data_IF_199856674354
#
_entry.id   IF_199856674354
#
_cell.length_a   1.000
_cell.length_b   1.000
_cell.length_c   1.000
_cell.angle_alpha   90.00
_cell.angle_beta   90.00
_cell.angle_gamma   90.00
#
_symmetry.space_group_name_H-M   'P 1'
#
loop_
_entity.id
_entity.type
_entity.pdbx_description
1 polymer ?
#
# COMPACT_ATOMS: atom_id res chain seq x y z
N UNK A 1 24.29 18.80 47.89
CA UNK A 1 24.87 19.16 46.56
C UNK A 1 24.52 17.54 45.71
N UNK A 2 24.74 16.75 45.98
CA UNK A 2 24.30 15.90 45.38
C UNK A 2 23.15 15.02 44.79
N UNK A 3 22.05 15.57 45.67
CA UNK A 3 20.57 15.50 45.59
C UNK A 3 20.05 15.70 44.85
N UNK A 4 20.35 17.13 43.98
CA UNK A 4 19.45 17.69 43.22
C UNK A 4 19.90 17.66 41.64
N UNK A 5 21.65 16.54 41.87
CA UNK A 5 22.11 16.15 40.23
C UNK A 5 21.35 15.05 39.97
N UNK A 6 20.91 13.86 40.55
CA UNK A 6 20.47 13.22 40.93
C UNK A 6 18.71 13.00 40.08
N UNK A 7 18.16 14.28 40.76
CA UNK A 7 17.00 14.61 40.16
C UNK A 7 17.11 15.10 39.14
N UNK A 8 18.10 16.16 38.39
CA UNK A 8 18.16 16.70 37.31
C UNK A 8 18.22 15.56 35.71
N UNK A 9 19.17 13.96 36.57
CA UNK A 9 19.34 13.21 35.35
C UNK A 9 18.34 12.53 35.28
N UNK A 10 17.39 12.13 36.19
CA UNK A 10 16.15 11.71 36.03
C UNK A 10 14.97 12.20 34.74
N UNK A 11 14.86 13.30 35.20
CA UNK A 11 14.20 14.62 33.69
C UNK A 11 14.43 14.33 32.81
N UNK A 12 15.98 14.36 32.35
CA UNK A 12 16.50 14.43 30.91
C UNK A 12 16.05 13.30 30.29
N UNK A 13 16.63 12.12 31.23
CA UNK A 13 16.30 10.44 30.85
C UNK A 13 15.01 10.25 30.39
N UNK A 14 13.78 11.22 31.19
CA UNK A 14 12.47 11.18 30.69
C UNK A 14 12.29 12.05 29.51
N UNK A 15 12.64 12.70 29.35
CA UNK A 15 12.72 13.68 28.20
C UNK A 15 12.95 12.89 26.61
N UNK A 16 14.08 12.34 26.97
CA UNK A 16 14.56 11.63 25.85
C UNK A 16 14.11 10.05 25.35
N UNK A 17 13.17 9.79 25.51
CA UNK A 17 11.80 8.61 25.14
C UNK A 17 11.22 9.05 24.30
N UNK A 18 11.08 10.42 23.91
CA UNK A 18 9.99 11.07 23.56
C UNK A 18 10.33 11.54 21.90
N UNK A 19 12.06 11.30 21.50
CA UNK A 19 12.21 11.80 20.10
C UNK A 19 12.88 10.39 19.15
N UNK A 20 11.41 10.10 18.47
CA UNK A 20 11.81 9.00 17.44
C UNK A 20 12.03 9.95 16.21
N UNK A 21 12.85 11.09 16.31
CA UNK A 21 13.09 11.76 15.16
C UNK A 21 13.18 11.38 13.90
N UNK A 22 11.88 11.49 13.73
CA UNK A 22 11.33 11.00 11.86
C UNK A 22 11.50 12.64 11.04
N UNK A 23 13.20 11.95 10.26
CA UNK A 23 13.18 13.22 9.37
C UNK A 23 12.00 12.58 8.37
N UNK A 24 11.55 14.05 8.34
CA UNK A 24 10.38 14.25 7.09
C UNK A 24 11.14 15.37 6.24
N UNK A 25 11.22 15.47 5.37
CA UNK A 25 11.61 16.08 3.96
C UNK A 25 10.88 16.79 3.82
N UNK A 26 10.92 18.27 2.95
CA UNK A 26 9.50 18.90 3.39
C UNK A 26 9.22 18.63 1.31
N UNK A 27 8.26 18.31 1.09
CA UNK A 27 7.80 17.92 -0.62
C UNK A 27 8.39 19.46 -1.47
N UNK A 28 8.54 19.12 -2.44
CA UNK A 28 8.86 20.33 -3.35
C UNK A 28 7.88 19.73 -4.98
N UNK A 29 8.54 20.96 -5.79
CA UNK A 29 8.06 21.42 -6.63
C UNK A 29 6.08 21.95 -6.69
N UNK A 30 5.14 21.10 -7.71
CA UNK A 30 4.00 21.52 -7.46
C UNK A 30 3.05 21.34 -6.59
N UNK A 31 3.43 19.67 -5.83
CA UNK A 31 2.92 19.86 -4.03
C UNK A 31 3.64 20.32 -3.20
N UNK A 32 4.36 21.42 -3.26
CA UNK A 32 4.96 21.89 -2.25
C UNK A 32 4.06 22.63 -0.85
N UNK A 33 4.54 22.39 -0.14
CA UNK A 33 3.78 23.26 0.57
C UNK A 33 2.27 21.65 1.73
N UNK A 34 2.55 20.51 0.87
CA UNK A 34 1.69 19.61 1.58
C UNK A 34 2.42 18.84 2.64
N UNK A 35 0.93 19.02 4.03
CA UNK A 35 1.37 18.73 5.10
C UNK A 35 0.95 17.28 5.91
N UNK A 36 -0.08 16.32 4.98
CA UNK A 36 -0.01 15.39 5.13
C UNK A 36 -0.85 15.05 6.50
N UNK A 37 -0.82 14.77 7.41
CA UNK A 37 -1.44 14.35 8.84
C UNK A 37 -0.57 15.11 9.61
N UNK A 38 -0.27 16.36 9.71
CA UNK A 38 0.72 16.95 10.44
C UNK A 38 -0.18 17.29 11.70
N UNK A 39 -0.10 17.70 12.65
CA UNK A 39 -0.52 18.16 14.19
C UNK A 39 -1.85 17.51 14.04
N UNK A 40 -2.02 15.98 13.43
CA UNK A 40 -2.57 14.68 13.70
C UNK A 40 -2.04 13.82 14.57
N UNK A 41 -2.64 13.10 14.83
CA UNK A 41 -2.73 11.79 15.90
C UNK A 41 -1.27 10.87 15.15
N UNK A 42 -0.25 10.08 15.70
CA UNK A 42 0.44 9.28 15.68
C UNK A 42 -0.40 7.91 16.13
N UNK A 43 -0.28 6.80 14.60
CA UNK A 43 -1.13 5.79 15.17
C UNK A 43 -0.56 4.42 14.40
N UNK A 44 -0.19 3.28 14.84
CA UNK A 44 0.17 2.34 14.52
C UNK A 44 -0.67 1.17 14.11
N UNK A 45 -1.13 0.67 13.25
CA UNK A 45 -2.39 -0.37 13.02
C UNK A 45 -2.08 -1.44 13.13
N UNK A 46 -2.41 -2.12 13.87
CA UNK A 46 -2.38 -3.59 14.24
C UNK A 46 -3.29 -4.53 13.61
N UNK A 47 -3.77 -4.66 12.75
CA UNK A 47 -4.84 -5.20 11.65
C UNK A 47 -4.98 -4.40 10.26
N UNK A 48 -5.11 -5.74 9.22
CA UNK A 48 -5.73 -4.98 7.96
C UNK A 48 -6.79 -4.10 7.96
N UNK A 49 -7.59 -4.53 8.92
CA UNK A 49 -9.11 -3.40 9.27
C UNK A 49 -8.88 -1.94 10.11
N UNK A 50 -8.14 -2.17 10.93
CA UNK A 50 -7.75 -0.61 11.41
C UNK A 50 -6.77 -0.16 10.27
N UNK A 51 -5.61 -0.45 9.58
CA UNK A 51 -5.40 0.01 8.48
C UNK A 51 -6.37 0.94 7.79
N UNK A 52 -7.22 0.00 7.06
CA UNK A 52 -8.20 0.52 6.14
C UNK A 52 -9.19 1.70 6.89
N UNK A 53 -9.48 1.28 8.34
CA UNK A 53 -10.54 2.33 9.38
C UNK A 53 -10.32 3.30 9.09
N UNK A 54 -8.23 3.78 9.43
CA UNK A 54 -7.82 4.89 9.52
C UNK A 54 -7.28 5.55 8.27
N UNK A 55 -6.98 5.30 7.63
CA UNK A 55 -6.83 5.70 6.07
C UNK A 55 -8.42 6.20 5.80
N UNK A 56 -9.47 5.63 5.92
CA UNK A 56 -10.62 5.95 5.25
C UNK A 56 -11.37 7.09 6.77
N UNK A 57 -10.46 7.34 7.99
CA UNK A 57 -10.82 8.55 8.57
C UNK A 57 -11.06 9.61 8.04
N UNK A 58 -11.49 11.09 8.70
CA UNK A 58 -11.76 12.06 8.56
C UNK A 58 -10.77 12.86 9.36
N UNK A 59 -10.06 12.16 10.49
CA UNK A 59 -9.19 12.60 11.15
C UNK A 59 -7.95 12.64 10.17
N UNK A 60 -7.21 14.23 10.90
CA UNK A 60 -5.48 13.97 10.18
C UNK A 60 -5.29 13.52 11.27
N UNK A 61 -3.98 11.84 10.13
CA UNK A 61 -3.46 10.88 11.34
C UNK A 61 -2.09 10.80 10.69
N UNK A 62 -1.29 10.49 11.27
CA UNK A 62 0.17 9.94 10.85
C UNK A 62 -0.27 8.79 11.28
N UNK A 63 0.03 7.49 9.97
CA UNK A 63 -0.25 6.26 9.96
C UNK A 63 1.42 5.68 9.72
N UNK A 64 1.55 4.83 10.73
CA UNK A 64 3.10 4.38 10.87
C UNK A 64 2.98 2.61 10.55
N UNK A 65 3.82 2.03 9.50
CA UNK A 65 3.58 0.96 9.10
C UNK A 65 4.62 0.35 9.38
N UNK A 66 4.44 -0.77 10.89
CA UNK A 66 5.99 -1.13 11.36
C UNK A 66 6.05 -2.40 10.81
N UNK A 67 4.49 -2.95 9.90
CA UNK A 67 4.71 -4.68 9.72
C UNK A 67 4.25 -4.71 8.20
N UNK A 68 4.21 -5.89 7.78
CA UNK A 68 3.85 -6.53 6.28
C UNK A 68 2.28 -6.63 6.78
N UNK A 69 1.19 -5.51 5.81
CA UNK A 69 -0.20 -6.06 6.22
C UNK A 69 -0.48 -6.43 4.27
N UNK A 70 -0.76 -7.79 5.12
CA UNK A 70 -1.11 -8.60 3.74
C UNK A 70 -2.32 -8.85 3.07
N UNK A 71 -2.86 -8.62 2.02
CA UNK A 71 -4.63 -8.58 2.00
C UNK A 71 -4.75 -9.79 1.32
N UNK A 72 -3.67 -10.45 0.37
CA UNK A 72 -3.94 -11.65 -0.20
C UNK A 72 -5.11 -12.85 0.04
N UNK A 73 -5.91 -12.86 -0.14
CA UNK A 73 -6.71 -13.97 0.11
C UNK A 73 -8.17 -13.44 1.41
N UNK A 74 -7.95 -12.40 1.41
CA UNK A 74 -8.63 -11.99 2.61
C UNK A 74 -10.18 -11.32 1.89
N UNK A 75 -10.69 -11.68 0.48
CA UNK A 75 -11.37 -11.13 -0.87
C UNK A 75 -12.18 -12.17 -1.37
N UNK A 76 -11.42 -13.62 -1.19
CA UNK A 76 -11.31 -14.72 -1.99
C UNK A 76 -11.17 -14.45 -3.85
N UNK A 77 -11.41 -15.33 -4.24
CA UNK A 77 -10.86 -15.54 -5.62
C UNK A 77 -12.13 -15.39 -6.83
N UNK A 78 -12.20 -15.16 -7.76
CA UNK A 78 -12.46 -15.25 -8.88
C UNK A 78 -12.20 -16.07 -10.18
N UNK A 79 -13.03 -16.72 -10.53
CA UNK A 79 -12.57 -17.39 -11.67
C UNK A 79 -13.50 -17.32 -12.50
N UNK A 80 -12.95 -17.12 -14.05
CA UNK A 80 -13.70 -16.55 -15.04
C UNK A 80 -12.98 -16.54 -16.77
N UNK A 81 -13.79 -16.25 -17.53
CA UNK A 81 -12.44 -16.11 -18.66
C UNK A 81 -12.53 -14.98 -19.24
N UNK A 82 -11.01 -15.23 -18.83
CA UNK A 82 -9.98 -13.93 -19.62
C UNK A 82 -9.19 -14.01 -20.80
N UNK A 83 -8.49 -13.45 -21.68
CA UNK A 83 -8.03 -13.32 -22.74
C UNK A 83 -6.34 -12.98 -22.88
N UNK A 84 -5.69 -14.08 -23.49
CA UNK A 84 -4.60 -13.87 -23.90
C UNK A 84 -4.31 -13.21 -25.17
N UNK A 85 -3.38 -12.47 -25.45
CA UNK A 85 -3.02 -11.17 -26.41
C UNK A 85 -2.23 -11.82 -27.60
N UNK A 86 -2.48 -11.99 -28.74
CA UNK A 86 -1.64 -12.25 -29.69
C UNK A 86 0.10 -12.12 -29.73
N UNK A 87 0.31 -10.78 -29.49
CA UNK A 87 1.95 -10.77 -29.25
C UNK A 87 2.21 -11.54 -28.45
N UNK A 88 1.51 -11.51 -26.83
CA UNK A 88 2.10 -12.60 -25.48
C UNK A 88 2.42 -14.39 -26.30
N UNK A 89 1.24 -14.75 -27.24
CA UNK A 89 1.62 -15.38 -27.65
C UNK A 89 2.52 -16.10 -28.50
N UNK A 90 2.90 -15.24 -29.37
CA UNK A 90 4.05 -15.48 -30.52
C UNK A 90 5.59 -15.25 -29.78
N UNK A 91 5.34 -14.44 -28.50
CA UNK A 91 6.77 -14.40 -27.62
C UNK A 91 6.84 -15.70 -27.50
N UNK A 92 5.77 -16.18 -26.80
CA UNK A 92 5.68 -17.65 -25.81
C UNK A 92 6.06 -19.10 -26.83
N UNK A 93 5.61 -18.75 -28.24
CA UNK A 93 5.70 -19.44 -29.34
C UNK A 93 7.74 -19.44 -29.36
N UNK A 94 8.32 -18.21 -29.15
CA UNK A 94 9.90 -18.33 -29.19
C UNK A 94 10.54 -19.40 -28.57
N UNK A 95 9.53 -19.80 -27.39
CA UNK A 95 10.26 -21.04 -25.99
C UNK A 95 11.60 -20.38 -25.28
N UNK A 96 12.09 -18.87 -24.98
CA UNK A 96 12.75 -18.56 -25.02
C UNK A 96 13.21 -17.86 -23.20
N UNK A 97 11.88 -18.70 -22.42
CA UNK A 97 11.30 -18.67 -20.88
C UNK A 97 10.45 -17.30 -20.64
N UNK A 98 10.62 -16.69 -21.99
CA UNK A 98 9.05 -15.88 -21.44
C UNK A 98 7.55 -16.45 -20.96
N UNK A 99 6.83 -15.94 -19.81
CA UNK A 99 5.75 -16.17 -19.31
C UNK A 99 4.60 -14.82 -19.32
N UNK A 100 3.91 -15.03 -20.34
CA UNK A 100 2.77 -14.32 -20.29
C UNK A 100 1.84 -13.76 -19.26
N UNK A 101 1.42 -12.35 -19.59
CA UNK A 101 0.70 -12.06 -18.65
C UNK A 101 -1.06 -12.48 -19.40
N UNK A 102 -2.14 -12.80 -18.23
CA UNK A 102 -3.29 -12.86 -19.21
C UNK A 102 -3.83 -11.66 -18.70
N UNK A 103 -5.18 -11.18 -19.98
CA UNK A 103 -6.08 -10.13 -19.47
C UNK A 103 -7.12 -10.37 -18.36
N UNK A 104 -7.54 -9.78 -17.70
CA UNK A 104 -9.13 -9.63 -17.12
C UNK A 104 -9.75 -9.17 -18.02
N UNK A 105 -11.01 -9.50 -18.34
CA UNK A 105 -12.43 -8.84 -19.32
C UNK A 105 -13.11 -7.96 -18.53
N UNK A 106 -12.94 -6.72 -18.63
CA UNK A 106 -13.39 -5.71 -17.95
C UNK A 106 -14.59 -4.89 -18.82
N UNK A 107 -15.68 -5.78 -18.78
CA UNK A 107 -17.42 -5.00 -18.92
C UNK A 107 -17.13 -5.06 -20.57
N UNK A 108 -18.19 -5.58 -21.11
CA UNK A 108 -18.35 -5.98 -22.60
C UNK A 108 -17.44 -7.15 -22.83
N UNK A 109 -16.74 -7.26 -24.59
CA UNK A 109 -16.44 -8.46 -24.80
C UNK A 109 -14.50 -8.68 -25.20
N UNK A 110 -13.83 -9.58 -25.36
CA UNK A 110 -12.76 -9.48 -25.39
C UNK A 110 -12.62 -8.66 -26.93
N UNK A 111 -13.26 -8.61 -27.93
CA UNK A 111 -12.53 -7.26 -28.35
C UNK A 111 -12.83 -5.69 -28.45
N UNK A 112 -13.14 -5.52 -27.35
CA UNK A 112 -13.56 -4.30 -26.69
C UNK A 112 -12.83 -4.19 -24.88
N UNK A 113 -11.98 -5.51 -25.12
CA UNK A 113 -11.31 -5.07 -23.59
C UNK A 113 -9.46 -4.28 -24.54
N UNK A 114 -9.00 -3.62 -23.87
CA UNK A 114 -7.43 -2.56 -24.18
C UNK A 114 -6.42 -4.23 -23.56
N UNK A 115 -5.42 -4.30 -24.33
CA UNK A 115 -4.65 -5.65 -23.83
C UNK A 115 -5.20 -6.72 -24.61
N UNK A 116 -6.42 -7.33 -24.97
CA UNK A 116 -7.20 -8.32 -25.68
C UNK A 116 -7.38 -8.22 -27.21
N UNK A 117 -5.80 -7.73 -27.84
CA UNK A 117 -6.11 -7.52 -29.53
C UNK A 117 -5.99 -9.01 -29.51
N UNK A 118 -6.42 -9.24 -30.53
CA UNK A 118 -6.04 -10.83 -31.25
C UNK A 118 -6.43 -12.06 -30.37
N UNK A 119 -7.34 -11.76 -29.35
CA UNK A 119 -7.36 -12.49 -28.34
C UNK A 119 -7.57 -14.01 -28.75
N UNK A 120 -7.08 -14.82 -27.51
CA UNK A 120 -7.79 -16.10 -27.19
C UNK A 120 -7.94 -16.40 -26.13
N UNK A 121 -9.79 -16.83 -25.45
CA UNK A 121 -10.18 -17.18 -24.30
C UNK A 121 -9.19 -17.91 -23.67
N UNK A 122 -8.91 -17.86 -22.37
CA UNK A 122 -8.03 -18.42 -21.13
C UNK A 122 -9.05 -18.24 -20.00
N UNK A 123 -8.92 -19.37 -19.35
CA UNK A 123 -9.81 -19.50 -18.02
C UNK A 123 -8.51 -18.83 -16.88
N UNK A 124 -9.42 -18.04 -15.95
CA UNK A 124 -8.49 -17.01 -15.30
C UNK A 124 -8.78 -17.17 -13.83
N UNK A 125 -7.68 -17.14 -12.68
CA UNK A 125 -8.26 -17.38 -11.32
C UNK A 125 -7.36 -16.15 -10.63
N UNK A 126 -7.97 -15.35 -10.22
CA UNK A 126 -7.50 -13.92 -9.61
C UNK A 126 -8.05 -13.62 -8.18
N UNK A 127 -7.40 -13.14 -7.27
CA UNK A 127 -7.25 -12.16 -5.85
C UNK A 127 -8.12 -11.27 -5.77
N UNK A 128 -9.49 -11.56 -5.33
CA UNK A 128 -10.46 -10.04 -5.09
C UNK A 128 -9.91 -8.40 -4.78
N UNK A 129 -8.54 -8.97 -3.46
CA UNK A 129 -8.59 -8.07 -2.73
C UNK A 129 -7.70 -6.98 -3.34
N UNK A 130 -6.96 -7.26 -4.73
CA UNK A 130 -6.47 -6.23 -5.66
C UNK A 130 -7.31 -5.70 -6.42
N UNK A 131 -8.90 -5.59 -6.50
CA UNK A 131 -9.96 -5.16 -7.32
C UNK A 131 -10.89 -4.37 -6.05
N UNK A 132 -10.61 -4.44 -5.07
CA UNK A 132 -10.91 -3.45 -3.54
C UNK A 132 -10.22 -2.56 -3.36
N UNK A 133 -10.39 -1.22 -4.11
CA UNK A 133 -8.97 -0.48 -3.65
C UNK A 133 -9.52 -0.26 -1.83
N UNK A 134 -8.11 0.46 -1.20
CA UNK A 134 -8.15 1.21 -0.15
C UNK A 134 -8.83 2.83 -0.56
N UNK A 135 -9.73 3.25 0.48
CA UNK A 135 -10.06 4.47 0.45
C UNK A 135 -8.83 5.53 1.44
N UNK A 136 -7.90 6.52 0.59
CA UNK A 136 -7.39 7.36 1.25
C UNK A 136 -7.45 8.87 1.37
N UNK A 137 -8.43 9.47 2.56
CA UNK A 137 -8.82 10.53 2.60
C UNK A 137 -8.26 11.84 2.61
N UNK A 138 -8.41 12.79 3.08
CA UNK A 138 -7.48 13.81 3.17
C UNK A 138 -6.52 13.95 4.76
N UNK A 139 -5.60 14.43 4.44
CA UNK A 139 -5.17 14.66 5.92
C UNK A 139 -4.56 13.54 6.56
N UNK A 140 -3.26 12.42 5.85
CA UNK A 140 -3.15 11.70 5.87
C UNK A 140 -1.37 11.36 5.77
N UNK A 141 -0.34 11.21 6.44
CA UNK A 141 0.86 10.75 6.33
C UNK A 141 0.63 9.41 6.62
N UNK A 142 1.23 8.59 5.81
CA UNK A 142 1.33 7.04 5.56
C UNK A 142 3.04 6.56 5.38
N UNK A 143 3.62 5.92 6.48
CA UNK A 143 4.84 6.58 6.86
C UNK A 143 5.50 4.42 7.01
N UNK A 144 6.44 4.05 6.17
CA UNK A 144 6.95 2.35 6.88
C UNK A 144 8.44 3.01 8.02
N UNK A 145 8.68 2.06 8.73
CA UNK A 145 9.32 2.06 9.03
C UNK A 145 10.78 1.14 8.81
N UNK A 146 11.86 1.51 8.83
CA UNK A 146 12.69 1.04 7.48
C UNK A 146 12.19 0.33 6.37
N UNK A 147 12.43 -1.46 6.46
CA UNK A 147 11.93 -1.91 5.32
C UNK A 147 10.77 -2.96 6.20
N UNK A 148 10.59 -2.88 7.20
CA UNK A 148 8.99 -3.45 7.83
C UNK A 148 7.86 -2.99 7.47
N UNK A 149 7.50 -1.73 7.05
CA UNK A 149 5.95 -1.21 6.36
C UNK A 149 5.81 -1.39 5.10
N UNK A 150 4.71 -2.55 5.02
CA UNK A 150 4.55 -2.89 3.75
C UNK A 150 3.39 -3.11 3.83
N UNK A 151 2.37 -2.54 2.00
CA UNK A 151 1.21 -3.31 2.25
C UNK A 151 1.84 -4.22 0.83
N UNK A 152 0.64 -5.57 0.55
CA UNK A 152 0.36 -6.77 -0.26
C UNK A 152 -0.58 -6.33 -0.56
N UNK A 153 -1.01 -7.24 -2.10
CA UNK A 153 -2.24 -7.67 -2.46
C UNK A 153 -3.17 -6.68 -2.55
N UNK A 154 -3.25 -5.54 -2.20
CA UNK A 154 -4.40 -4.32 -2.47
C UNK A 154 -3.80 -3.25 -2.64
#
# INVERSE_FOLDING_TARGET
MARFQFALAAVIALAANSASAFTIGSPSGLAAGTTGGAGGKTVYPTSNSELVNYLASNDPLVIVLNKTFDFRGTEGTTTETGCRPDYTRECMAKKNGYKSQDVIIQGGSMANTGGCTGGTAVKLTYDNAARKRMTVTGNKTIRGIGKSGVIKGK
#
